data_IF_941548720593
#
_entry.id   IF_941548720593
#
_cell.length_a   1.000
_cell.length_b   1.000
_cell.length_c   1.000
_cell.angle_alpha   90.00
_cell.angle_beta   90.00
_cell.angle_gamma   90.00
#
_symmetry.space_group_name_H-M   'P 1'
#
loop_
_entity.id
_entity.type
_entity.pdbx_description
1 polymer ?
#
# COMPACT_ATOMS: atom_id res chain seq x y z
N UNK A 1 11.42 16.70 0.91
CA UNK A 1 12.72 16.54 -0.19
C UNK A 1 12.00 16.12 -1.13
N UNK A 2 12.71 16.36 -2.34
CA UNK A 2 12.85 15.86 -4.17
C UNK A 2 12.48 14.79 -3.81
N UNK A 3 11.35 13.98 -4.19
CA UNK A 3 11.93 12.52 -4.29
C UNK A 3 12.05 12.90 -6.04
N UNK A 4 13.55 11.75 -6.20
CA UNK A 4 14.15 10.93 -7.64
C UNK A 4 12.51 10.76 -8.51
N UNK A 5 13.55 11.11 -10.20
CA UNK A 5 12.08 11.35 -11.09
C UNK A 5 12.18 9.53 -11.04
N UNK A 6 13.14 8.70 -10.64
CA UNK A 6 13.13 6.79 -10.60
C UNK A 6 12.37 6.43 -9.59
N UNK A 7 11.97 7.28 -8.65
CA UNK A 7 11.71 6.91 -7.56
C UNK A 7 9.97 7.02 -7.34
N UNK A 8 9.48 7.60 -8.28
CA UNK A 8 7.99 7.84 -7.83
C UNK A 8 7.06 6.47 -7.75
N UNK A 9 7.72 5.96 -8.02
CA UNK A 9 6.44 4.30 -7.79
C UNK A 9 6.90 4.31 -5.84
N UNK A 10 7.88 4.44 -5.53
CA UNK A 10 7.81 4.63 -4.25
C UNK A 10 7.26 5.66 -3.36
N UNK A 11 6.95 6.63 -4.08
CA UNK A 11 6.14 7.71 -3.49
C UNK A 11 4.56 7.29 -2.74
N UNK A 12 3.75 6.45 -3.47
CA UNK A 12 2.76 6.59 -2.31
C UNK A 12 3.34 5.95 -1.35
N UNK A 13 3.34 4.85 -1.16
CA UNK A 13 3.81 4.40 -0.07
C UNK A 13 4.64 4.92 1.43
N UNK A 14 6.06 6.01 0.73
CA UNK A 14 6.39 6.91 1.78
C UNK A 14 5.48 8.24 2.13
N UNK A 15 4.38 8.57 1.23
CA UNK A 15 3.23 9.21 1.69
C UNK A 15 2.47 8.51 2.62
N UNK A 16 1.63 7.11 2.57
CA UNK A 16 1.40 6.47 3.65
C UNK A 16 2.16 6.27 4.80
N UNK A 17 3.05 6.37 4.52
CA UNK A 17 4.29 5.85 5.81
C UNK A 17 4.19 7.33 6.95
N UNK A 18 4.22 8.42 6.06
CA UNK A 18 4.07 9.76 6.67
C UNK A 18 2.93 9.81 7.64
N UNK A 19 1.61 9.54 6.81
CA UNK A 19 0.20 9.73 7.36
C UNK A 19 -0.15 8.74 8.42
N UNK A 20 0.88 7.90 9.01
CA UNK A 20 0.50 6.05 9.63
C UNK A 20 1.86 6.67 10.40
N UNK A 21 2.49 7.54 10.48
CA UNK A 21 4.08 7.65 11.80
C UNK A 21 3.01 7.93 12.99
N UNK A 22 2.08 8.97 13.30
CA UNK A 22 1.72 9.06 14.32
C UNK A 22 0.59 8.44 14.71
N UNK A 23 -0.45 7.42 13.99
CA UNK A 23 -1.27 6.87 14.20
C UNK A 23 -0.88 5.33 14.26
N UNK A 24 -0.06 4.32 13.19
CA UNK A 24 0.77 3.66 13.47
C UNK A 24 1.90 3.35 13.24
N UNK A 25 2.76 3.37 14.03
CA UNK A 25 4.14 3.67 13.39
C UNK A 25 4.84 2.34 12.75
N UNK A 26 3.86 1.15 13.20
CA UNK A 26 4.43 -0.18 12.84
C UNK A 26 3.96 0.05 10.99
N UNK A 27 3.11 0.59 10.91
CA UNK A 27 2.57 0.40 9.76
C UNK A 27 3.88 1.18 8.26
N UNK A 28 4.10 2.78 9.84
CA UNK A 28 5.05 3.59 8.63
C UNK A 28 6.47 3.02 8.70
N UNK A 29 6.77 2.14 9.39
CA UNK A 29 8.56 1.48 9.69
C UNK A 29 8.15 0.28 8.32
N UNK A 30 7.08 -0.18 8.42
CA UNK A 30 6.94 -1.36 7.22
C UNK A 30 6.95 -0.60 5.90
N UNK A 31 6.05 0.37 5.79
CA UNK A 31 5.57 1.47 4.41
C UNK A 31 7.24 2.00 3.89
N UNK A 32 7.61 2.10 4.88
CA UNK A 32 9.59 2.56 4.60
C UNK A 32 10.05 1.52 4.01
N UNK A 33 10.31 0.48 5.31
CA UNK A 33 11.17 -0.67 4.50
C UNK A 33 10.70 -1.09 3.22
N UNK A 34 9.58 -1.35 2.90
CA UNK A 34 9.16 -1.60 1.13
C UNK A 34 9.62 -0.86 0.56
N UNK A 35 9.23 0.77 0.73
CA UNK A 35 10.09 1.46 -0.30
C UNK A 35 11.56 1.76 -0.25
N UNK A 36 12.04 1.59 0.55
CA UNK A 36 13.59 1.09 0.49
C UNK A 36 14.46 -0.29 -0.33
N UNK A 37 13.54 -1.22 -0.36
CA UNK A 37 13.92 -2.52 -0.79
C UNK A 37 13.75 -2.49 -2.13
N UNK A 38 12.29 -1.48 -2.63
CA UNK A 38 12.02 -0.89 -3.88
C UNK A 38 12.81 -0.51 -5.01
N UNK A 39 13.14 0.66 -4.00
CA UNK A 39 13.84 1.98 -4.39
C UNK A 39 15.34 1.49 -4.58
N UNK A 40 15.92 0.66 -3.94
CA UNK A 40 17.20 0.06 -4.22
C UNK A 40 17.08 -0.77 -5.35
N UNK A 41 16.17 -1.69 -5.79
CA UNK A 41 15.82 -2.57 -6.78
C UNK A 41 15.70 -1.63 -8.24
N UNK A 42 14.91 -0.08 -7.93
CA UNK A 42 15.02 0.77 -9.12
C UNK A 42 16.17 1.19 -9.80
N UNK A 43 16.73 2.22 -8.53
CA UNK A 43 17.85 2.62 -8.86
C UNK A 43 18.50 3.00 -7.45
N UNK A 44 19.68 2.11 -7.49
CA UNK A 44 20.83 2.30 -6.83
C UNK A 44 22.09 2.56 -6.80
N UNK A 45 22.07 3.09 -8.28
CA UNK A 45 23.10 3.39 -8.97
C UNK A 45 23.31 5.18 -9.10
N UNK A 46 22.58 6.00 -9.73
CA UNK A 46 22.18 7.50 -9.33
C UNK A 46 22.69 7.66 -7.65
N UNK A 47 23.93 9.18 -7.37
CA UNK A 47 24.50 9.74 -6.09
C UNK A 47 23.18 10.16 -5.78
N UNK A 48 21.81 10.89 -6.08
CA UNK A 48 20.99 11.12 -5.51
C UNK A 48 19.45 9.78 -5.01
N UNK A 49 19.48 9.15 -5.53
CA UNK A 49 19.20 8.54 -5.39
C UNK A 49 19.46 7.23 -3.88
N UNK A 50 21.12 7.21 -3.98
CA UNK A 50 21.26 6.38 -3.01
C UNK A 50 21.41 7.35 -1.38
N UNK A 51 21.79 8.55 -1.85
CA UNK A 51 21.72 10.01 -0.86
C UNK A 51 20.24 9.47 -0.10
N UNK A 52 19.21 9.42 -0.88
CA UNK A 52 17.73 9.43 -0.20
C UNK A 52 17.54 8.19 0.15
N UNK A 53 18.51 7.33 -0.41
CA UNK A 53 18.27 5.77 0.29
C UNK A 53 19.04 5.34 1.47
N UNK A 54 20.10 6.28 1.56
CA UNK A 54 21.22 5.79 3.03
C UNK A 54 20.20 6.70 4.21
N UNK A 55 19.30 8.05 3.51
CA UNK A 55 18.75 8.76 4.73
C UNK A 55 17.36 7.93 5.19
N UNK A 56 16.45 7.09 4.16
CA UNK A 56 15.61 6.21 4.24
C UNK A 56 16.24 4.77 5.38
N UNK A 57 17.08 4.15 5.35
CA UNK A 57 17.86 3.43 6.21
C UNK A 57 18.19 4.16 7.29
N UNK A 58 18.19 5.18 7.30
CA UNK A 58 18.96 6.13 8.90
C UNK A 58 17.47 6.14 9.89
N UNK A 59 16.46 6.45 8.85
CA UNK A 59 15.18 6.59 9.64
C UNK A 59 14.36 5.08 10.02
N UNK A 60 14.76 4.60 9.35
CA UNK A 60 14.25 3.46 9.77
C UNK A 60 14.68 2.47 11.09
N UNK A 61 16.04 2.65 10.77
CA UNK A 61 16.94 2.54 11.98
C UNK A 61 16.98 3.26 13.14
N UNK A 62 16.12 3.84 12.90
CA UNK A 62 16.03 5.29 14.75
C UNK A 62 14.81 4.90 14.82
N UNK A 63 13.62 4.74 14.05
CA UNK A 63 12.52 3.93 14.71
C UNK A 63 12.57 2.68 14.91
N UNK A 64 13.36 1.60 14.66
CA UNK A 64 13.50 0.46 15.35
C UNK A 64 14.30 0.15 16.11
N UNK A 65 15.31 1.43 16.87
CA UNK A 65 15.65 1.58 18.10
C UNK A 65 14.76 2.26 18.83
N UNK A 66 14.00 3.31 18.73
CA UNK A 66 12.46 3.62 19.49
C UNK A 66 11.64 2.82 19.76
N UNK A 67 10.99 1.94 18.69
CA UNK A 67 10.20 0.74 18.77
C UNK A 67 10.99 -0.32 19.27
N UNK A 68 12.04 -0.18 19.77
CA UNK A 68 12.64 -1.79 19.98
C UNK A 68 11.95 -2.22 21.29
N UNK A 69 10.92 -2.18 21.44
CA UNK A 69 10.31 -2.65 22.79
C UNK A 69 8.61 -3.16 22.13
N UNK A 70 8.74 -2.99 20.88
CA UNK A 70 7.25 -3.44 20.35
C UNK A 70 7.70 -4.52 19.52
N UNK A 71 7.13 -5.70 19.95
CA UNK A 71 6.96 -6.84 19.16
C UNK A 71 6.70 -6.82 17.25
N UNK A 72 6.09 -6.15 17.26
CA UNK A 72 5.40 -5.63 15.78
C UNK A 72 6.94 -5.35 15.39
N UNK A 73 7.51 -4.87 15.75
CA UNK A 73 8.48 -4.28 14.93
C UNK A 73 10.06 -5.33 14.75
N UNK A 74 10.44 -6.06 16.00
CA UNK A 74 10.98 -6.65 16.19
C UNK A 74 11.04 -8.31 16.00
N UNK A 75 9.69 -8.83 15.84
CA UNK A 75 9.11 -10.10 15.58
C UNK A 75 8.79 -9.73 14.17
N UNK A 76 8.92 -10.23 13.26
CA UNK A 76 8.53 -10.13 11.26
C UNK A 76 6.80 -10.89 11.26
N UNK A 77 7.19 -11.91 12.22
CA UNK A 77 5.70 -12.74 12.50
C UNK A 77 4.69 -11.68 12.52
N UNK A 78 5.00 -10.94 13.49
CA UNK A 78 3.51 -10.38 14.14
C UNK A 78 3.45 -8.99 13.59
N UNK A 79 4.57 -8.18 13.13
CA UNK A 79 3.99 -6.76 11.94
C UNK A 79 4.02 -7.60 10.82
N UNK A 80 3.77 -8.68 10.18
CA UNK A 80 2.89 -9.16 9.28
C UNK A 80 1.92 -9.69 9.85
N UNK A 81 1.77 -10.44 10.47
CA UNK A 81 0.31 -9.99 10.85
C UNK A 81 -0.92 -8.77 11.47
N UNK A 82 0.03 -7.62 11.67
CA UNK A 82 -0.82 -6.68 12.21
C UNK A 82 -0.87 -5.59 10.77
N UNK A 83 0.11 -5.90 9.77
CA UNK A 83 0.00 -4.92 8.25
C UNK A 83 -0.89 -6.39 7.69
N UNK A 84 -0.97 -7.27 7.71
CA UNK A 84 -2.14 -7.69 6.94
C UNK A 84 -3.75 -7.51 7.88
N UNK A 85 -3.90 -7.48 8.66
CA UNK A 85 -4.66 -7.18 9.69
C UNK A 85 -5.69 -5.85 9.04
N UNK A 86 -4.53 -4.98 8.88
CA UNK A 86 -4.62 -3.35 9.10
C UNK A 86 -5.03 -3.32 7.60
N UNK A 87 -4.74 -4.29 6.38
CA UNK A 87 -5.07 -3.89 5.36
C UNK A 87 -6.04 -4.64 4.70
N UNK A 88 -6.70 -5.38 5.75
CA UNK A 88 -8.02 -6.13 5.90
C UNK A 88 -8.76 -5.01 6.07
N UNK A 89 -8.49 -4.61 7.27
CA UNK A 89 -9.72 -3.55 7.77
C UNK A 89 -9.82 -2.36 7.02
N UNK A 90 -8.63 -1.95 5.93
CA UNK A 90 -9.44 -0.75 5.20
C UNK A 90 -10.28 -1.20 4.09
N UNK A 91 -9.86 -2.65 4.01
CA UNK A 91 -10.49 -3.11 2.49
C UNK A 91 -12.24 -3.46 2.70
N UNK A 92 -12.43 -3.99 3.90
CA UNK A 92 -13.52 -4.71 4.26
C UNK A 92 -14.08 -2.85 4.78
N UNK A 93 -13.87 -2.20 4.99
CA UNK A 93 -14.60 -0.80 5.10
C UNK A 93 -14.42 -0.26 3.54
N UNK A 94 -13.74 -0.10 2.89
CA UNK A 94 -13.94 0.38 1.71
C UNK A 94 -14.73 -0.47 1.31
N UNK A 95 -14.98 -1.85 0.80
CA UNK A 95 -16.01 -3.13 0.51
C UNK A 95 -17.42 -2.80 1.42
N UNK A 96 -17.55 -2.41 2.26
CA UNK A 96 -19.03 -1.97 3.00
C UNK A 96 -19.76 -0.74 2.75
N UNK A 97 -18.93 0.45 2.47
CA UNK A 97 -19.14 1.75 1.92
C UNK A 97 -19.35 1.41 0.32
N UNK A 98 -18.75 0.35 -0.40
CA UNK A 98 -19.18 0.14 -1.52
C UNK A 98 -20.31 -0.67 -1.83
N UNK A 99 -20.62 -1.59 -1.03
CA UNK A 99 -21.90 -2.01 -0.79
C UNK A 99 -23.02 -1.00 -0.25
N UNK A 100 -22.51 -0.20 0.35
CA UNK A 100 -23.74 0.64 0.59
C UNK A 100 -24.11 1.70 0.04
N UNK A 101 -23.52 2.00 -1.50
CA UNK A 101 -23.33 2.98 -2.64
C UNK A 101 -22.94 4.30 -1.82
N UNK A 102 -22.54 4.30 -0.85
CA UNK A 102 -21.83 4.93 -0.51
C UNK A 102 -20.08 5.65 -1.00
N UNK A 103 -20.58 6.35 -2.31
CA UNK A 103 -19.24 6.71 -3.25
C UNK A 103 -18.60 8.38 -2.78
N UNK A 104 -17.30 7.99 -1.74
CA UNK A 104 -16.57 9.38 -1.53
C UNK A 104 -15.16 8.91 -1.50
N UNK A 105 -14.51 10.18 -1.27
CA UNK A 105 -12.83 10.26 -1.47
C UNK A 105 -12.18 9.44 -0.32
N UNK A 106 -13.32 9.01 0.76
CA UNK A 106 -12.15 8.39 1.95
C UNK A 106 -12.26 6.65 1.62
N UNK A 107 -13.40 6.16 0.83
CA UNK A 107 -13.41 4.74 0.85
C UNK A 107 -12.51 4.22 -0.67
N UNK A 108 -11.93 5.51 -1.65
CA UNK A 108 -10.86 5.00 -2.35
C UNK A 108 -10.25 5.45 -1.99
N UNK A 109 -9.68 6.51 -1.13
CA UNK A 109 -8.36 6.07 -0.50
C UNK A 109 -8.25 4.71 0.51
N UNK A 110 -9.27 4.06 0.91
CA UNK A 110 -8.77 3.10 1.45
C UNK A 110 -8.71 1.95 0.97
N UNK A 111 -9.70 1.41 -0.45
CA UNK A 111 -8.98 0.71 -1.33
C UNK A 111 -7.62 1.04 -1.86
N UNK A 112 -7.04 2.18 -2.19
CA UNK A 112 -5.72 2.45 -2.85
C UNK A 112 -4.63 2.06 -1.78
N UNK A 113 -4.68 2.06 -0.71
CA UNK A 113 -4.01 1.84 0.96
C UNK A 113 -4.01 1.11 1.27
N UNK A 114 -5.18 -0.08 1.20
CA UNK A 114 -4.98 -1.80 1.39
C UNK A 114 -4.33 -2.13 0.56
N UNK A 115 -4.67 -1.73 -0.81
CA UNK A 115 -3.76 -2.59 -1.89
C UNK A 115 -2.37 -2.10 -1.49
N UNK A 116 -2.18 -0.69 -1.26
CA UNK A 116 -0.72 -0.66 -0.97
C UNK A 116 0.30 -1.37 -0.11
N UNK A 117 -0.67 -1.97 1.32
CA UNK A 117 -0.15 -2.58 2.41
C UNK A 117 0.22 -3.91 2.12
N UNK A 118 -0.80 -4.48 1.10
CA UNK A 118 -0.80 -5.96 0.45
C UNK A 118 0.32 -5.82 -0.34
N UNK A 119 0.96 -4.66 -0.90
CA UNK A 119 1.95 -4.41 -1.71
C UNK A 119 3.24 -4.24 -0.43
N UNK A 120 3.22 -3.91 0.75
CA UNK A 120 3.88 -3.80 1.91
C UNK A 120 3.94 -5.24 2.32
N UNK A 121 3.16 -6.60 2.46
CA UNK A 121 3.14 -7.57 3.02
C UNK A 121 4.34 -8.69 1.94
N UNK A 122 4.48 -8.16 1.19
CA UNK A 122 5.33 -8.92 -0.06
C UNK A 122 7.27 -8.59 0.45
N UNK A 123 7.33 -7.86 1.47
CA UNK A 123 8.95 -7.50 2.41
C UNK A 123 9.06 -9.05 3.43
N UNK A 124 7.94 -9.56 3.54
CA UNK A 124 7.93 -10.69 4.98
C UNK A 124 8.27 -11.66 3.98
N UNK A 125 7.97 -11.82 2.70
CA UNK A 125 7.99 -13.01 1.93
C UNK A 125 7.04 -13.19 0.54
N UNK A 126 6.50 -14.09 0.27
CA UNK A 126 5.14 -14.64 -1.02
C UNK A 126 4.17 -14.36 -0.10
N UNK A 127 3.34 -13.47 -0.64
CA UNK A 127 2.02 -13.02 -0.72
C UNK A 127 0.59 -14.15 -1.06
N UNK A 128 -0.19 -14.74 -0.02
CA UNK A 128 -0.89 -15.84 -0.18
C UNK A 128 -1.97 -15.20 -1.62
N UNK A 129 -2.10 -16.26 -2.18
CA UNK A 129 -3.17 -16.10 -3.19
C UNK A 129 -4.74 -15.03 -2.61
N UNK A 130 -5.20 -15.43 -1.83
CA UNK A 130 -6.36 -14.06 -1.38
C UNK A 130 -5.73 -13.17 -1.17
N UNK A 131 -4.24 -12.54 -0.78
CA UNK A 131 -3.42 -11.26 -0.51
C UNK A 131 -3.50 -10.72 -2.29
N UNK A 132 -3.33 -11.77 -2.54
CA UNK A 132 -3.60 -11.00 -4.51
C UNK A 132 -4.30 -10.65 -5.14
N UNK A 133 -5.53 -11.68 -5.00
CA UNK A 133 -6.64 -11.53 -5.43
C UNK A 133 -7.40 -9.96 -4.27
N UNK A 134 -7.68 -9.66 -2.85
CA UNK A 134 -7.35 -8.65 -2.42
C UNK A 134 -6.74 -6.86 -3.18
N UNK A 135 -5.50 -7.19 -3.24
CA UNK A 135 -4.72 -6.55 -4.11
C UNK A 135 -5.23 -5.75 -5.49
N UNK A 136 -5.22 -6.93 -6.10
CA UNK A 136 -6.14 -6.63 -7.48
C UNK A 136 -7.47 -5.88 -7.57
N UNK A 137 -8.20 -6.56 -6.68
CA UNK A 137 -9.57 -6.19 -6.40
C UNK A 137 -9.42 -4.68 -5.84
N UNK A 138 -8.90 -4.21 -5.17
CA UNK A 138 -8.91 -2.90 -4.18
C UNK A 138 -7.61 -2.05 -5.18
N UNK A 139 -7.18 -2.17 -6.05
CA UNK A 139 -6.42 -1.50 -7.01
C UNK A 139 -7.66 -0.97 -7.84
N UNK A 140 -7.95 -2.08 -8.24
CA UNK A 140 -9.22 -1.94 -9.66
C UNK A 140 -10.29 -1.04 -9.06
N UNK A 141 -10.97 -1.53 -8.39
CA UNK A 141 -12.04 -1.08 -7.73
C UNK A 141 -11.91 1.17 -7.18
N UNK A 142 -10.67 1.15 -6.08
CA UNK A 142 -10.47 2.75 -6.22
C UNK A 142 -9.94 2.87 -7.74
N UNK A 143 -9.48 2.61 -8.90
CA UNK A 143 -9.21 3.30 -9.79
C UNK A 143 -11.14 3.58 -10.73
N UNK A 144 -11.69 2.69 -10.85
CA UNK A 144 -12.84 2.32 -11.10
C UNK A 144 -13.54 3.82 -10.68
N UNK A 145 -14.22 3.27 -9.18
CA UNK A 145 -14.76 4.49 -8.38
C UNK A 145 -14.15 5.87 -8.78
N UNK A 146 -13.05 5.88 -8.83
CA UNK A 146 -12.51 7.30 -9.01
C UNK A 146 -12.93 8.10 -10.46
N UNK A 147 -12.62 7.05 -11.39
CA UNK A 147 -13.16 7.20 -12.78
C UNK A 147 -14.75 7.32 -13.04
N UNK A 148 -15.26 7.03 -12.08
CA UNK A 148 -17.22 6.88 -12.10
C UNK A 148 -17.85 8.22 -11.63
N UNK A 149 -16.47 8.53 -10.11
CA UNK A 149 -16.96 9.41 -9.75
C UNK A 149 -16.46 11.11 -10.10
N UNK A 150 -15.44 11.61 -10.85
CA UNK A 150 -14.71 11.97 -11.98
C UNK A 150 -15.49 12.49 -13.17
N UNK A 151 -15.85 11.40 -13.88
CA UNK A 151 -17.56 11.19 -14.93
C UNK A 151 -18.70 11.92 -14.44
N UNK A 152 -18.87 11.83 -13.28
CA UNK A 152 -20.50 11.77 -13.06
C UNK A 152 -20.88 10.53 -12.95
N UNK A 153 -20.83 9.33 -13.51
CA UNK A 153 -21.23 7.70 -13.56
C UNK A 153 -21.36 7.38 -11.68
N UNK A 154 -22.65 6.96 -11.48
CA UNK A 154 -22.69 6.32 -10.44
C UNK A 154 -22.19 4.94 -10.78
N UNK A 155 -20.48 4.54 -9.97
CA UNK A 155 -20.04 3.53 -9.83
C UNK A 155 -21.14 1.93 -9.22
N UNK A 156 -20.70 0.82 -9.82
CA UNK A 156 -21.94 -0.37 -9.33
C UNK A 156 -21.27 -0.53 -7.77
N UNK A 157 -22.28 -0.75 -7.15
CA UNK A 157 -21.65 -1.57 -5.41
C UNK A 157 -21.35 -3.27 -5.70
N UNK A 158 -20.78 -3.77 -4.84
CA UNK A 158 -20.05 -5.01 -4.89
C UNK A 158 -19.10 -5.36 -5.62
N UNK A 159 -18.95 -6.89 -5.62
CA UNK A 159 -17.31 -7.16 -6.01
C UNK A 159 -17.95 -7.62 -8.22
N UNK A 160 -17.53 -6.83 -8.59
CA UNK A 160 -17.86 -6.52 -10.09
C UNK A 160 -17.00 -8.05 -10.30
N UNK A 161 -17.67 -9.04 -10.63
CA UNK A 161 -17.16 -10.34 -10.99
C UNK A 161 -15.30 -10.54 -11.18
N UNK A 162 -15.00 -10.73 -10.13
CA UNK A 162 -13.55 -10.92 -10.43
C UNK A 162 -12.98 -12.55 -11.26
N UNK A 163 -14.33 -12.89 -11.92
CA UNK A 163 -14.29 -13.90 -12.74
C UNK A 163 -14.14 -13.78 -13.81
N UNK A 164 -14.65 -12.45 -14.53
CA UNK A 164 -14.57 -12.20 -15.79
C UNK A 164 -13.13 -11.59 -16.45
N UNK A 165 -12.53 -10.99 -15.56
CA UNK A 165 -11.42 -10.23 -16.07
C UNK A 165 -9.63 -11.11 -15.98
N UNK A 166 -10.05 -12.85 -16.98
CA UNK A 166 -8.67 -13.03 -17.10
C UNK A 166 -8.55 -12.88 -18.65
N UNK A 167 -9.84 -11.94 -19.44
CA UNK A 167 -9.50 -11.73 -20.95
C UNK A 167 -9.04 -10.27 -21.14
N UNK A 168 -9.25 -9.68 -20.18
CA UNK A 168 -8.43 -8.07 -20.65
C UNK A 168 -7.04 -7.43 -20.14
N UNK A 169 -5.93 -8.64 -20.09
CA UNK A 169 -5.10 -8.02 -19.98
C UNK A 169 -3.97 -8.70 -20.98
N UNK A 170 -4.37 -8.10 -22.40
CA UNK A 170 -3.92 -8.43 -23.75
C UNK A 170 -4.55 -7.42 -24.67
N UNK A 171 -3.05 -6.50 -25.35
CA UNK A 171 -3.17 -5.83 -26.12
C UNK A 171 -3.50 -4.18 -26.04
N UNK A 172 -2.73 -3.69 -25.67
CA UNK A 172 -2.34 -2.56 -26.64
C UNK A 172 -0.72 -1.54 -25.99
#
# INVERSE_FOLDING_TARGET
MALPAPLRSIQHYLRTAQEHEKRDPVVAYYCRLYAMQTGMKLDSKTPECRKFLVKLMDQLETMKKEFSDNESITQEVVGNAHIENYALKLFLYADNEDRAERFHKNMIKSFFTSSLLLDVLSVFGELSEENVKHRKYARWKATYIHNCLKNGETPQPGPIGMDEDEEAGGNA
#
